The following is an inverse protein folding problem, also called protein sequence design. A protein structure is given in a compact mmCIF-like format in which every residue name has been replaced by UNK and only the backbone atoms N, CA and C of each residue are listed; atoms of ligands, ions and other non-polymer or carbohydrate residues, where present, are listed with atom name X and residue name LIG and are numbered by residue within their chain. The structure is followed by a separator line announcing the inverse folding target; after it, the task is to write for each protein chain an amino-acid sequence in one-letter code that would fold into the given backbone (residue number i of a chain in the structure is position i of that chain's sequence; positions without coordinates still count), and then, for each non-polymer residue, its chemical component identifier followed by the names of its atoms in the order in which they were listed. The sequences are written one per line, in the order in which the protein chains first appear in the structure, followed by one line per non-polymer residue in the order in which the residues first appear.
data_IF_582924522397
#
_entry.id   IF_582924522397
#
_cell.length_a   1.000
_cell.length_b   1.000
_cell.length_c   1.000
_cell.angle_alpha   90.00
_cell.angle_beta   90.00
_cell.angle_gamma   90.00
#
_symmetry.space_group_name_H-M   'P 1'
#
loop_
_entity.id
_entity.type
_entity.pdbx_description
1 polymer ?
#
# COMPACT_ATOMS: atom_id res chain seq x y z
N UNK A 1 51.95 30.69 -2.30
CA UNK A 1 51.07 32.10 -1.94
C UNK A 1 50.17 32.18 -2.70
N UNK A 2 48.55 32.06 -2.15
CA UNK A 2 47.46 33.23 -3.34
C UNK A 2 45.95 32.47 -2.95
N UNK A 3 45.82 32.97 -1.66
CA UNK A 3 44.17 32.40 -1.51
C UNK A 3 43.42 31.02 -1.56
N UNK A 4 43.21 30.26 -0.66
CA UNK A 4 42.45 30.54 0.80
C UNK A 4 40.69 30.94 -0.10
N UNK A 5 39.73 29.82 0.78
CA UNK A 5 38.49 29.86 0.59
C UNK A 5 37.89 29.45 -0.51
N UNK A 6 36.60 28.11 -0.28
CA UNK A 6 35.89 27.67 0.55
C UNK A 6 34.44 29.03 0.29
N UNK A 7 33.50 28.28 -0.76
CA UNK A 7 32.01 28.21 -0.41
C UNK A 7 32.00 26.45 -1.26
N UNK A 8 31.65 25.98 -0.63
CA UNK A 8 30.39 24.94 -0.67
C UNK A 8 29.65 24.99 -2.09
N UNK A 9 30.00 23.48 -2.58
CA UNK A 9 30.04 22.23 -2.05
C UNK A 9 28.68 22.27 -1.44
N UNK A 10 27.91 23.19 -1.57
CA UNK A 10 26.08 22.74 -1.03
C UNK A 10 25.58 22.18 -2.22
N UNK A 11 26.19 20.66 -2.39
CA UNK A 11 25.35 19.38 -2.06
C UNK A 11 23.90 19.82 -2.68
N UNK A 12 23.91 19.66 -3.76
CA UNK A 12 23.86 18.02 -4.27
C UNK A 12 22.93 17.19 -2.98
N UNK A 13 21.95 17.32 -2.49
CA UNK A 13 21.09 16.86 -1.32
C UNK A 13 19.81 17.12 -1.53
N UNK A 14 18.88 17.68 -2.45
CA UNK A 14 17.58 17.87 -2.72
C UNK A 14 16.94 16.60 -2.70
N UNK A 15 18.04 15.45 -2.72
CA UNK A 15 17.60 14.07 -2.62
C UNK A 15 17.27 14.08 -1.07
N UNK A 16 15.65 13.58 -1.00
CA UNK A 16 15.45 12.98 -0.17
C UNK A 16 14.26 13.24 1.15
N UNK A 17 13.00 14.25 0.20
CA UNK A 17 12.09 13.66 0.66
C UNK A 17 11.69 12.37 -0.25
N UNK A 18 12.10 11.33 0.27
CA UNK A 18 11.48 9.92 -0.53
C UNK A 18 11.59 9.57 1.18
N UNK A 19 10.90 10.07 1.93
CA UNK A 19 10.42 9.42 3.05
C UNK A 19 9.51 8.63 2.26
N UNK A 20 9.54 7.21 1.45
CA UNK A 20 8.90 6.52 0.86
C UNK A 20 8.02 6.32 1.73
N UNK A 21 6.83 7.38 1.50
CA UNK A 21 5.48 7.12 2.68
C UNK A 21 4.92 5.46 2.40
N UNK A 22 4.93 4.74 3.45
CA UNK A 22 4.61 3.44 3.28
C UNK A 22 3.20 3.19 2.87
N UNK A 23 3.16 2.35 1.56
CA UNK A 23 2.15 2.49 1.09
C UNK A 23 0.91 2.16 1.59
N UNK A 24 -0.11 2.88 2.00
CA UNK A 24 -1.40 2.61 3.03
C UNK A 24 -2.56 3.22 2.06
N UNK A 25 -3.97 1.96 2.72
CA UNK A 25 -4.80 2.40 2.36
C UNK A 25 -5.63 3.64 2.50
N UNK A 26 -5.14 4.40 3.26
CA UNK A 26 -5.28 5.92 3.54
C UNK A 26 -4.51 7.05 2.45
N UNK A 27 -2.96 6.64 1.99
CA UNK A 27 -2.27 7.13 1.40
C UNK A 27 -2.82 7.20 -0.26
N UNK A 28 -3.07 5.77 -0.38
CA UNK A 28 -3.94 5.08 -2.15
C UNK A 28 -5.26 5.99 -2.14
N UNK A 29 -6.06 5.70 -0.55
CA UNK A 29 -7.38 6.89 -0.77
C UNK A 29 -7.30 7.89 -1.21
N UNK A 30 -6.63 8.70 -1.15
CA UNK A 30 -6.12 10.44 -0.76
C UNK A 30 -5.89 10.71 -2.46
N UNK A 31 -4.68 9.47 -2.81
CA UNK A 31 -4.09 9.66 -4.05
C UNK A 31 -4.94 9.66 -5.12
N UNK A 32 -6.18 8.52 -4.72
CA UNK A 32 -7.12 8.12 -5.70
C UNK A 32 -8.43 9.00 -5.40
N UNK A 33 -8.73 10.51 -4.69
CA UNK A 33 -9.55 10.94 -4.20
C UNK A 33 -10.65 9.86 -4.26
N UNK A 34 -10.96 9.16 -3.45
CA UNK A 34 -11.81 8.08 -2.93
C UNK A 34 -12.75 9.03 -1.75
N UNK A 35 -14.16 8.84 -2.09
CA UNK A 35 -15.47 9.68 -1.56
C UNK A 35 -14.91 8.61 0.11
N UNK A 36 -15.53 9.18 1.04
CA UNK A 36 -14.98 8.54 2.80
C UNK A 36 -15.94 7.45 2.77
N UNK A 37 -17.09 7.42 2.38
CA UNK A 37 -17.81 6.18 2.07
C UNK A 37 -17.18 5.12 1.16
N UNK A 38 -16.49 5.29 0.41
CA UNK A 38 -15.80 4.27 -0.54
C UNK A 38 -14.54 3.77 0.62
N UNK A 39 -13.66 4.68 1.37
CA UNK A 39 -12.62 4.81 2.46
C UNK A 39 -12.92 3.53 3.02
N UNK A 40 -14.28 3.74 4.20
CA UNK A 40 -14.44 3.63 5.17
C UNK A 40 -15.30 1.85 5.17
N UNK A 41 -15.98 1.53 3.68
CA UNK A 41 -15.94 0.64 2.99
C UNK A 41 -15.03 -0.75 2.93
N UNK A 42 -13.36 0.51 2.28
CA UNK A 42 -12.45 -0.46 2.00
C UNK A 42 -11.69 -0.73 3.29
N UNK A 43 -11.70 0.09 4.38
CA UNK A 43 -11.02 -0.12 5.57
C UNK A 43 -11.71 -1.41 6.62
N UNK A 44 -13.01 -1.36 6.75
CA UNK A 44 -13.68 -2.17 7.17
C UNK A 44 -13.48 -3.53 6.68
N UNK A 45 -13.38 -3.73 5.07
CA UNK A 45 -13.25 -4.91 4.58
C UNK A 45 -11.70 -5.31 4.95
N UNK A 46 -10.46 -4.41 4.59
CA UNK A 46 -9.05 -4.68 5.18
C UNK A 46 -9.13 -4.59 6.46
N UNK A 47 -9.60 -4.35 7.31
CA UNK A 47 -9.72 -4.79 8.85
C UNK A 47 -9.83 -6.21 9.03
N UNK A 48 -11.14 -7.07 8.05
CA UNK A 48 -11.93 -8.73 8.06
C UNK A 48 -10.69 -9.28 7.37
N UNK A 49 -10.19 -8.75 6.06
CA UNK A 49 -9.17 -9.71 5.52
C UNK A 49 -8.03 -9.76 6.48
N UNK A 50 -7.18 -8.42 7.17
CA UNK A 50 -6.25 -8.85 8.07
C UNK A 50 -6.39 -9.90 9.41
N UNK A 51 -8.03 -9.90 10.06
CA UNK A 51 -8.13 -10.74 11.10
C UNK A 51 -7.88 -12.10 9.84
N UNK A 52 -8.55 -12.33 8.87
CA UNK A 52 -8.20 -13.93 8.25
C UNK A 52 -7.53 -14.46 8.24
N UNK A 53 -6.48 -13.53 7.52
CA UNK A 53 -4.79 -13.88 7.54
C UNK A 53 -3.80 -13.83 8.58
N UNK A 54 -4.10 -13.45 9.98
CA UNK A 54 -3.72 -13.27 11.06
C UNK A 54 -4.10 -14.61 11.79
N UNK A 55 -5.33 -14.88 11.02
CA UNK A 55 -6.20 -16.55 11.87
C UNK A 55 -5.45 -17.89 10.92
N UNK A 56 -5.00 -17.44 9.87
CA UNK A 56 -4.22 -18.35 9.31
C UNK A 56 -3.00 -18.39 9.47
N UNK A 57 -1.91 -17.29 9.88
CA UNK A 57 -0.79 -17.17 10.38
C UNK A 57 -0.88 -17.84 11.74
N UNK A 58 -1.34 -17.98 12.55
CA UNK A 58 -1.83 -18.37 13.83
C UNK A 58 -1.80 -20.06 13.78
N UNK A 59 -2.02 -20.52 12.45
CA UNK A 59 -2.13 -22.22 12.27
C UNK A 59 -0.47 -22.64 12.27
N UNK A 60 0.31 -21.60 11.70
CA UNK A 60 1.75 -22.60 11.83
C UNK A 60 1.90 -23.44 10.58
N UNK A 61 1.43 -22.91 9.96
CA UNK A 61 0.93 -24.31 8.24
C UNK A 61 2.88 -23.89 7.73
N UNK A 62 2.91 -24.83 6.83
CA UNK A 62 4.05 -24.78 6.35
C UNK A 62 3.85 -23.57 5.02
N UNK A 63 5.23 -22.86 4.48
CA UNK A 63 4.89 -22.18 3.70
C UNK A 63 4.45 -21.70 2.81
N UNK A 64 4.13 -23.01 2.21
CA UNK A 64 3.65 -23.10 0.82
C UNK A 64 1.91 -23.25 0.97
N UNK A 65 1.82 -23.85 2.10
CA UNK A 65 0.29 -23.91 2.70
C UNK A 65 -0.26 -22.96 3.10
N UNK A 66 0.25 -22.35 3.47
CA UNK A 66 0.08 -20.80 4.11
C UNK A 66 0.23 -19.49 3.16
N UNK A 67 0.75 -19.69 2.31
CA UNK A 67 0.59 -18.93 1.30
C UNK A 67 -0.55 -19.00 0.43
N UNK A 68 -1.07 -20.38 0.40
CA UNK A 68 -2.20 -20.83 -0.52
C UNK A 68 -3.48 -20.47 0.29
N UNK A 69 -3.28 -20.33 1.27
CA UNK A 69 -4.73 -19.69 1.97
C UNK A 69 -4.95 -18.27 1.59
N UNK A 70 -3.68 -17.53 2.27
CA UNK A 70 -3.30 -16.47 1.90
C UNK A 70 -4.08 -15.81 0.70
N UNK A 71 -3.61 -16.44 -0.13
CA UNK A 71 -4.12 -16.19 -1.80
C UNK A 71 -5.57 -16.74 -1.74
N UNK A 72 -5.97 -17.66 -1.22
CA UNK A 72 -7.64 -17.86 -1.34
C UNK A 72 -7.60 -16.67 -0.22
N UNK A 73 -7.69 -16.43 0.51
CA UNK A 73 -8.33 -14.95 0.88
C UNK A 73 -8.50 -13.85 -0.06
N UNK A 74 -6.94 -13.94 -0.55
CA UNK A 74 -6.99 -12.36 -1.44
C UNK A 74 -8.04 -12.54 -2.71
N UNK A 75 -8.49 -13.78 -2.92
CA UNK A 75 -9.06 -13.95 -4.31
C UNK A 75 -10.80 -13.76 -3.75
N UNK A 76 -10.99 -14.12 -2.43
CA UNK A 76 -11.99 -13.87 -2.13
C UNK A 76 -12.59 -12.38 -1.97
N UNK A 77 -11.58 -11.67 -1.68
CA UNK A 77 -11.43 -10.05 -1.04
C UNK A 77 -11.35 -8.87 -3.11
N UNK A 78 -10.61 -9.41 -3.51
CA UNK A 78 -10.71 -8.63 -5.26
C UNK A 78 -11.49 -8.47 -6.11
N UNK A 79 -12.87 -9.50 -5.61
CA UNK A 79 -13.66 -8.68 -6.39
C UNK A 79 -14.91 -8.05 -5.40
N UNK A 80 -14.94 -7.81 -4.21
CA UNK A 80 -15.21 -6.80 -3.14
C UNK A 80 -14.52 -5.31 -3.67
N UNK A 81 -13.57 -5.23 -3.25
CA UNK A 81 -12.65 -4.18 -3.98
C UNK A 81 -13.17 -3.59 -4.79
N UNK A 82 -13.43 -4.48 -6.10
CA UNK A 82 -13.96 -4.03 -7.48
C UNK A 82 -14.98 -3.51 -7.19
N UNK A 83 -15.70 -3.88 -6.41
CA UNK A 83 -17.80 -3.66 -6.48
C UNK A 83 -17.55 -2.31 -5.53
N UNK A 84 -16.30 -2.54 -4.69
CA UNK A 84 -16.25 -0.95 -4.05
C UNK A 84 -16.00 0.84 -4.82
N UNK A 85 -14.87 0.39 -5.26
CA UNK A 85 -14.00 1.44 -6.32
C UNK A 85 -14.47 1.82 -7.67
N UNK A 86 -15.31 -0.12 -8.14
CA UNK A 86 -15.81 0.14 -9.86
C UNK A 86 -14.51 -0.01 -10.44
N UNK A 87 -14.54 -0.11 -11.95
CA UNK A 87 -13.74 -0.48 -12.79
C UNK A 87 -12.50 0.39 -12.94
N UNK A 88 -12.62 2.17 -12.93
CA UNK A 88 -11.96 2.79 -13.36
C UNK A 88 -10.92 3.04 -12.43
N UNK A 89 -11.68 3.20 -11.45
CA UNK A 89 -10.38 3.76 -9.48
C UNK A 89 -10.07 1.66 -9.61
N UNK A 90 -10.62 1.34 -9.79
CA UNK A 90 -9.43 0.03 -9.92
C UNK A 90 -8.39 -0.05 -10.14
N UNK A 91 -7.71 0.41 -11.79
CA UNK A 91 -6.86 0.05 -12.59
C UNK A 91 -5.82 1.24 -11.57
N UNK A 92 -6.33 2.77 -11.03
CA UNK A 92 -5.63 3.70 -10.45
C UNK A 92 -5.09 2.88 -9.21
N UNK A 93 -5.50 2.11 -8.51
CA UNK A 93 -5.83 0.95 -6.76
C UNK A 93 -4.15 0.58 -7.33
N UNK A 94 -4.73 -0.68 -8.60
CA UNK A 94 -3.55 -1.47 -8.61
C UNK A 94 -2.13 -0.67 -9.07
N UNK A 95 -2.30 0.40 -10.23
CA UNK A 95 -1.05 0.95 -10.48
C UNK A 95 -0.43 1.34 -8.85
N UNK A 96 -1.04 1.96 -7.46
CA UNK A 96 -0.70 2.26 -6.62
C UNK A 96 0.02 1.00 -5.91
N UNK A 97 -0.86 0.08 -5.77
CA UNK A 97 -0.08 -1.18 -5.38
C UNK A 97 1.29 -1.68 -5.76
N UNK A 98 1.66 -1.46 -7.23
CA UNK A 98 2.82 -2.20 -7.95
C UNK A 98 3.23 -0.83 -7.93
N UNK A 99 3.44 0.35 -8.01
CA UNK A 99 4.66 1.43 -7.77
C UNK A 99 5.71 1.06 -7.11
#
# INVERSE_FOLDING_TARGET
MKKLLVIAALALCTTAMNAQEKKSLENGAKELNLPIEQVDQLKSMAAERTQKIQDVKKLKLESAEEKAKIQEINKEYWPKTQRILGPEKMKEWNAYWQK
#
